data_IF_002847111100
#
_entry.id   IF_002847111100
#
_cell.length_a   1.000
_cell.length_b   1.000
_cell.length_c   1.000
_cell.angle_alpha   90.00
_cell.angle_beta   90.00
_cell.angle_gamma   90.00
#
_symmetry.space_group_name_H-M   'P 1'
#
loop_
_entity.id
_entity.type
_entity.pdbx_description
1 polymer ?
#
# COMPACT_ATOMS: atom_id res chain seq x y z
N UNK A 1 -1.37 20.89 -30.16
CA UNK A 1 -1.57 19.97 -29.25
C UNK A 1 0.13 20.24 -28.64
N UNK A 2 -0.36 19.91 -27.07
CA UNK A 2 0.34 20.49 -25.79
C UNK A 2 1.44 19.28 -25.58
N UNK A 3 2.37 19.93 -25.11
CA UNK A 3 3.83 18.77 -24.81
C UNK A 3 4.27 19.03 -23.43
N UNK A 4 4.69 17.71 -22.96
CA UNK A 4 4.94 17.36 -21.89
C UNK A 4 6.51 16.57 -22.26
N UNK A 5 7.26 16.92 -20.60
CA UNK A 5 8.02 15.70 -20.82
C UNK A 5 7.91 14.46 -19.67
N UNK A 6 6.88 14.29 -19.16
CA UNK A 6 6.15 13.38 -18.50
C UNK A 6 4.81 13.83 -18.54
N UNK A 7 3.99 12.65 -18.27
CA UNK A 7 2.26 12.63 -18.05
C UNK A 7 2.46 11.59 -16.87
N UNK A 8 1.90 11.63 -16.08
CA UNK A 8 1.30 10.88 -15.03
C UNK A 8 -0.32 11.04 -14.86
N UNK A 9 -0.81 9.46 -14.66
CA UNK A 9 -2.16 9.07 -14.96
C UNK A 9 -2.21 8.74 -13.08
N UNK A 10 -3.31 9.72 -12.50
CA UNK A 10 -3.29 9.47 -11.20
C UNK A 10 -2.30 10.21 -9.98
N UNK A 11 -3.52 10.98 -9.19
CA UNK A 11 -2.62 11.92 -8.36
C UNK A 11 -2.97 11.35 -6.91
N UNK A 12 -2.17 10.11 -6.73
CA UNK A 12 -2.28 9.03 -5.84
C UNK A 12 -0.80 9.39 -5.29
N UNK A 13 -0.70 8.43 -3.93
CA UNK A 13 0.92 8.62 -3.58
C UNK A 13 2.29 8.13 -5.25
N UNK A 14 1.86 7.32 -5.31
CA UNK A 14 3.10 7.26 -6.40
C UNK A 14 3.39 8.05 -7.21
N UNK A 15 1.60 8.66 -7.62
CA UNK A 15 2.02 9.97 -8.49
C UNK A 15 2.45 11.01 -8.30
N UNK A 16 1.86 11.75 -7.53
CA UNK A 16 2.56 12.67 -6.57
C UNK A 16 4.06 12.66 -6.19
N UNK A 17 4.67 11.22 -5.34
CA UNK A 17 6.01 10.90 -5.72
C UNK A 17 6.45 11.30 -6.78
N UNK A 18 6.09 10.33 -8.10
CA UNK A 18 7.31 10.59 -9.00
C UNK A 18 7.40 11.63 -9.64
N UNK A 19 6.39 12.55 -9.38
CA UNK A 19 6.15 14.32 -10.09
C UNK A 19 7.37 14.80 -8.74
N UNK A 20 7.29 14.87 -7.98
CA UNK A 20 8.24 15.40 -7.51
C UNK A 20 9.58 14.99 -7.55
N UNK A 21 10.19 13.69 -7.79
CA UNK A 21 11.29 13.19 -7.58
C UNK A 21 11.21 13.81 -9.18
N UNK A 22 10.79 14.09 -10.33
CA UNK A 22 10.94 13.83 -11.50
C UNK A 22 11.10 15.96 -11.75
N UNK A 23 10.37 16.43 -10.94
CA UNK A 23 10.38 18.00 -10.63
C UNK A 23 12.06 18.45 -10.18
N UNK A 24 12.19 18.00 -8.79
CA UNK A 24 14.30 17.95 -8.57
C UNK A 24 14.74 17.82 -10.04
N UNK A 25 14.48 16.93 -11.06
CA UNK A 25 15.18 16.78 -12.11
C UNK A 25 14.99 17.71 -13.27
N UNK A 26 14.16 18.99 -13.17
CA UNK A 26 13.85 19.66 -13.49
C UNK A 26 12.93 19.38 -15.18
N UNK A 27 12.29 18.66 -14.90
CA UNK A 27 11.33 17.86 -16.02
C UNK A 27 10.29 18.59 -15.96
N UNK A 28 9.16 18.81 -17.05
CA UNK A 28 8.26 19.88 -17.22
C UNK A 28 6.96 18.06 -16.73
N UNK A 29 6.52 17.59 -15.77
CA UNK A 29 5.37 17.15 -15.21
C UNK A 29 3.60 17.34 -15.31
N UNK A 30 3.14 17.24 -15.87
CA UNK A 30 1.58 17.04 -15.81
C UNK A 30 1.05 15.79 -15.15
N UNK A 31 0.40 15.92 -13.97
CA UNK A 31 -0.71 14.64 -13.67
C UNK A 31 -1.53 15.02 -13.71
N UNK A 32 -2.59 13.83 -14.61
CA UNK A 32 -4.29 13.96 -14.31
C UNK A 32 -4.71 13.03 -13.43
N UNK A 33 -5.25 13.68 -12.96
CA UNK A 33 -6.39 13.53 -11.83
C UNK A 33 -7.80 13.29 -11.69
N UNK A 34 -8.53 12.39 -12.34
CA UNK A 34 -9.95 12.38 -12.95
C UNK A 34 -10.74 12.68 -11.72
N UNK A 35 -10.52 12.24 -10.34
CA UNK A 35 -11.33 12.85 -8.67
C UNK A 35 -10.96 14.53 -8.47
N UNK A 36 -11.43 14.71 -7.25
CA UNK A 36 -11.16 15.71 -7.27
C UNK A 36 -10.79 15.27 -5.39
N UNK A 37 -9.99 15.91 -5.11
CA UNK A 37 -9.36 15.57 -3.75
C UNK A 37 -9.89 16.83 -2.99
N UNK A 38 -10.51 15.77 -1.52
CA UNK A 38 -10.14 15.00 -0.86
C UNK A 38 -10.58 13.84 -1.14
N UNK A 39 -10.58 12.46 -1.47
CA UNK A 39 -10.92 11.20 -1.71
C UNK A 39 -11.04 10.24 -0.82
N UNK A 40 -12.10 9.27 -0.80
CA UNK A 40 -11.49 8.05 -0.27
C UNK A 40 -11.15 7.39 -0.71
N UNK A 41 -10.01 6.93 0.19
CA UNK A 41 -9.48 5.46 -0.41
C UNK A 41 -8.97 4.85 0.56
N UNK A 42 -9.15 3.16 0.89
CA UNK A 42 -8.70 2.55 1.76
C UNK A 42 -7.15 1.65 1.64
N UNK A 43 -6.16 1.94 2.74
CA UNK A 43 -4.84 1.60 2.95
C UNK A 43 -4.34 2.74 3.47
N UNK A 44 -4.53 2.83 5.31
CA UNK A 44 -4.43 3.94 6.19
C UNK A 44 -3.05 3.39 6.90
N UNK A 45 -2.72 2.40 6.86
CA UNK A 45 -1.43 2.07 7.61
C UNK A 45 -0.09 1.98 7.12
N UNK A 46 0.84 2.95 7.13
CA UNK A 46 1.72 3.07 6.29
C UNK A 46 2.82 2.44 6.91
N UNK A 47 4.13 1.89 6.45
CA UNK A 47 5.30 1.25 7.16
C UNK A 47 6.45 2.21 7.23
N UNK A 48 7.33 2.06 7.88
CA UNK A 48 8.39 3.11 8.31
C UNK A 48 8.98 3.03 6.64
N UNK A 49 10.26 2.47 6.30
CA UNK A 49 10.44 2.05 4.80
C UNK A 49 9.79 3.43 3.57
N UNK A 50 8.83 4.14 3.90
CA UNK A 50 7.65 4.92 2.94
C UNK A 50 8.50 6.18 3.29
N UNK A 51 9.34 6.15 4.56
CA UNK A 51 9.44 7.83 5.18
C UNK A 51 11.19 8.04 4.63
N UNK A 52 11.79 6.71 3.68
CA UNK A 52 13.01 6.82 3.24
C UNK A 52 12.83 7.80 1.67
N UNK A 53 11.71 7.38 1.07
CA UNK A 53 11.14 7.73 -0.32
C UNK A 53 10.40 9.09 0.27
N UNK A 54 10.03 9.47 0.80
CA UNK A 54 9.16 10.48 0.86
C UNK A 54 10.13 11.87 1.39
N UNK A 55 11.36 11.24 2.11
CA UNK A 55 12.46 11.94 2.62
C UNK A 55 13.07 12.35 0.83
N UNK A 56 13.43 11.32 -0.04
CA UNK A 56 14.28 11.59 -1.00
C UNK A 56 13.10 12.64 -2.03
N UNK A 57 11.92 12.11 -1.54
CA UNK A 57 10.98 13.27 -2.43
C UNK A 57 10.60 14.42 -1.78
N UNK A 58 11.59 14.96 -0.82
CA UNK A 58 11.36 16.20 0.12
C UNK A 58 10.02 16.94 0.46
N UNK A 59 9.57 15.42 0.99
CA UNK A 59 8.07 15.75 1.66
C UNK A 59 7.86 15.24 2.62
N UNK A 60 9.02 14.48 3.66
CA UNK A 60 9.15 14.33 4.53
C UNK A 60 8.25 15.82 5.98
N UNK A 61 8.95 16.79 5.71
CA UNK A 61 8.22 18.07 6.45
C UNK A 61 6.96 18.25 6.32
N UNK A 62 6.21 18.12 5.24
CA UNK A 62 4.57 18.52 4.52
C UNK A 62 3.90 17.40 5.45
N UNK A 63 4.33 15.97 5.44
CA UNK A 63 3.81 15.35 6.06
C UNK A 63 3.81 14.71 7.50
N UNK A 64 4.75 15.63 8.29
CA UNK A 64 5.06 15.55 9.81
C UNK A 64 4.08 17.27 10.09
N UNK A 65 4.11 18.27 9.12
CA UNK A 65 3.48 19.16 9.88
C UNK A 65 1.49 18.56 9.74
N UNK A 66 0.93 17.80 8.42
CA UNK A 66 -0.12 17.16 8.83
C UNK A 66 -0.35 16.35 9.73
N UNK A 67 0.52 15.53 10.33
CA UNK A 67 0.50 14.35 11.53
C UNK A 67 -0.09 15.36 12.90
N UNK A 68 0.24 16.37 12.86
CA UNK A 68 0.12 17.36 13.71
C UNK A 68 -1.26 17.93 13.91
N UNK A 69 -2.07 18.21 12.19
CA UNK A 69 -3.05 18.79 12.39
C UNK A 69 -4.19 17.99 11.27
N UNK A 70 -3.92 16.80 11.11
CA UNK A 70 -5.50 16.01 9.71
C UNK A 70 -5.08 14.79 11.17
N UNK A 71 -4.96 14.56 12.42
CA UNK A 71 -5.05 13.32 12.82
C UNK A 71 -4.21 11.74 12.62
N UNK A 72 -3.00 12.02 11.81
CA UNK A 72 -1.89 11.22 11.90
C UNK A 72 -1.40 10.48 13.00
N UNK A 73 -1.91 9.41 13.24
CA UNK A 73 -1.09 8.97 14.53
C UNK A 73 -0.23 8.22 14.37
N UNK A 74 0.60 8.16 15.50
CA UNK A 74 2.02 7.84 14.80
C UNK A 74 1.62 6.17 15.01
N UNK A 75 3.19 5.64 13.82
CA UNK A 75 3.15 4.30 14.15
C UNK A 75 4.08 3.85 14.16
N UNK A 76 5.00 2.95 15.52
CA UNK A 76 6.27 2.51 15.77
C UNK A 76 5.95 0.41 15.62
N UNK A 77 5.38 0.15 14.92
CA UNK A 77 4.93 -1.63 15.74
C UNK A 77 3.60 -2.03 14.51
N UNK A 78 3.58 -3.19 14.80
CA UNK A 78 2.35 -3.94 14.10
C UNK A 78 1.87 -5.34 15.76
N UNK A 79 0.81 -5.04 15.97
CA UNK A 79 -0.04 -6.50 16.92
C UNK A 79 -0.60 -7.19 16.31
N UNK A 80 -0.33 -8.34 17.24
CA UNK A 80 -1.41 -9.52 16.11
C UNK A 80 -1.89 -10.30 17.43
N UNK A 81 -2.90 -10.63 17.33
CA UNK A 81 -3.99 -11.68 18.04
C UNK A 81 -4.73 -12.69 17.70
N UNK A 82 -4.70 -14.02 18.21
CA UNK A 82 -5.62 -14.60 17.66
C UNK A 82 -5.79 -15.73 18.84
N UNK A 83 -7.06 -16.02 19.55
CA UNK A 83 -7.84 -16.32 20.20
C UNK A 83 -6.72 -15.45 21.85
N UNK A 84 -6.32 -16.40 22.82
CA UNK A 84 -5.30 -15.57 24.11
C UNK A 84 -3.83 -15.18 23.19
N UNK A 85 -3.34 -15.56 22.27
CA UNK A 85 -2.23 -15.07 21.74
C UNK A 85 -2.18 -13.96 21.33
N UNK A 86 -1.04 -13.32 22.16
CA UNK A 86 -0.88 -11.91 21.44
C UNK A 86 0.54 -11.84 21.76
N UNK A 87 1.02 -10.96 20.17
CA UNK A 87 2.64 -10.66 19.88
C UNK A 87 2.60 -9.19 19.77
N UNK A 88 3.85 -8.41 19.62
CA UNK A 88 3.67 -7.67 19.11
C UNK A 88 5.08 -6.98 18.44
N UNK A 89 5.11 -6.12 17.72
CA UNK A 89 6.91 -6.32 16.77
C UNK A 89 6.91 -4.48 16.73
N UNK A 90 8.04 -4.19 17.63
CA UNK A 90 8.80 -2.68 17.84
C UNK A 90 9.03 -2.68 16.18
N UNK A 91 9.18 -1.56 15.55
CA UNK A 91 9.57 -1.52 14.14
C UNK A 91 11.22 -1.02 14.45
N UNK A 92 11.27 -0.06 15.75
CA UNK A 92 12.58 0.50 15.67
C UNK A 92 13.80 -0.53 16.31
N UNK A 93 13.11 -1.90 16.74
CA UNK A 93 13.91 -3.04 16.42
C UNK A 93 14.19 -3.93 15.77
N UNK A 94 13.87 -3.37 14.17
CA UNK A 94 14.01 -4.19 13.30
C UNK A 94 16.04 -4.07 12.79
N UNK A 95 16.01 -5.51 12.21
CA UNK A 95 17.58 -5.89 11.52
C UNK A 95 17.86 -4.41 10.59
N UNK A 96 17.23 -4.21 9.48
CA UNK A 96 17.56 -3.16 8.58
C UNK A 96 17.60 -1.91 9.19
N UNK A 97 18.78 -1.18 8.49
CA UNK A 97 19.00 0.48 9.19
C UNK A 97 18.00 1.32 8.70
N UNK A 98 17.87 2.38 9.16
CA UNK A 98 16.59 3.43 8.64
C UNK A 98 15.43 3.71 9.61
N UNK A 99 14.33 4.46 8.74
CA UNK A 99 13.57 5.03 9.54
C UNK A 99 12.79 3.22 10.32
N UNK A 100 12.24 3.40 11.89
CA UNK A 100 11.60 2.37 12.47
C UNK A 100 10.40 3.24 13.18
N UNK A 101 9.68 4.78 12.50
CA UNK A 101 8.75 4.82 12.76
C UNK A 101 7.96 5.56 11.36
N UNK A 102 6.48 5.60 11.43
CA UNK A 102 5.70 6.13 10.42
C UNK A 102 4.56 6.71 11.18
N UNK A 103 3.38 6.76 10.14
CA UNK A 103 2.32 7.21 10.57
C UNK A 103 0.87 6.04 10.21
N UNK A 104 -0.12 6.21 10.87
CA UNK A 104 -1.26 5.36 10.21
C UNK A 104 -2.56 7.01 9.58
N UNK A 105 -3.04 6.99 9.23
CA UNK A 105 -3.26 8.04 7.81
C UNK A 105 -4.64 8.00 7.75
N UNK A 106 -5.20 8.69 7.44
CA UNK A 106 -6.68 9.14 6.53
C UNK A 106 -6.12 8.94 5.02
N UNK A 107 -6.28 8.37 4.27
CA UNK A 107 -5.92 8.57 3.14
C UNK A 107 -6.48 9.41 2.35
N UNK A 108 -7.74 10.10 2.83
CA UNK A 108 -7.85 11.20 1.74
C UNK A 108 -6.73 12.54 2.50
N UNK A 109 -6.94 12.86 3.21
CA UNK A 109 -5.62 13.75 4.12
C UNK A 109 -4.47 13.36 2.88
N UNK A 110 -4.02 12.12 3.80
CA UNK A 110 -2.74 11.49 3.09
C UNK A 110 -2.31 12.10 2.04
N UNK A 111 -3.15 11.56 1.02
CA UNK A 111 -2.38 11.34 -0.48
C UNK A 111 -2.91 13.02 -1.22
N UNK A 112 -3.82 13.82 -0.57
CA UNK A 112 -3.78 15.15 -0.51
C UNK A 112 -2.73 16.40 -0.21
N UNK A 113 -1.93 15.74 1.16
CA UNK A 113 -1.45 16.60 1.27
C UNK A 113 0.56 16.52 0.74
N UNK A 114 0.31 14.79 -0.39
CA UNK A 114 1.52 14.68 -1.28
C UNK A 114 1.44 15.10 -2.41
N UNK A 115 0.24 15.31 -2.94
CA UNK A 115 -0.27 16.00 -4.23
C UNK A 115 -0.24 17.35 -4.30
N UNK A 116 -0.47 18.07 -2.97
CA UNK A 116 -0.11 19.34 -2.76
C UNK A 116 1.52 19.85 -2.66
N UNK A 117 2.49 18.91 -2.63
CA UNK A 117 3.38 19.03 -2.22
C UNK A 117 4.25 18.70 -3.58
N UNK A 118 3.79 17.95 -4.49
CA UNK A 118 4.58 17.85 -5.76
C UNK A 118 3.85 18.60 -6.67
N UNK A 119 3.10 19.75 -6.79
CA UNK A 119 2.00 20.97 -7.25
C UNK A 119 3.48 22.38 -6.60
N UNK A 120 3.64 22.16 -5.15
CA UNK A 120 4.68 23.06 -4.76
C UNK A 120 5.48 22.65 -5.11
N UNK A 121 6.76 21.71 -5.96
CA UNK A 121 7.45 21.49 -6.72
C UNK A 121 7.77 21.57 -7.88
N UNK A 122 6.65 22.21 -8.11
CA UNK A 122 6.29 22.87 -9.72
C UNK A 122 5.46 21.68 -10.67
N UNK A 123 5.26 20.52 -9.84
CA UNK A 123 4.19 19.79 -10.59
C UNK A 123 2.89 20.51 -11.33
N UNK A 124 2.41 20.12 -12.61
CA UNK A 124 1.06 21.13 -13.26
C UNK A 124 0.08 19.98 -12.54
N UNK A 125 -1.06 20.10 -12.30
CA UNK A 125 -2.10 19.12 -11.50
C UNK A 125 -3.38 19.72 -12.26
N UNK A 126 -4.40 18.64 -12.95
CA UNK A 126 -5.63 18.89 -13.08
C UNK A 126 -6.62 17.50 -12.51
N UNK A 127 -7.10 18.07 -12.13
CA UNK A 127 -8.62 17.43 -11.36
C UNK A 127 -9.74 17.14 -12.54
N UNK A 128 -10.68 16.26 -12.42
CA UNK A 128 -11.80 15.96 -13.16
C UNK A 128 -10.83 15.18 -15.10
N UNK A 129 -9.87 15.45 -14.76
CA UNK A 129 -9.52 14.88 -16.37
C UNK A 129 -8.98 13.34 -16.27
N UNK A 130 -9.60 13.06 -17.17
CA UNK A 130 -9.74 11.37 -17.68
C UNK A 130 -8.81 10.78 -18.70
N UNK A 131 -8.08 10.39 -18.17
CA UNK A 131 -7.02 9.52 -19.86
C UNK A 131 -8.17 8.28 -20.28
N UNK A 132 -8.29 8.46 -21.41
CA UNK A 132 -9.02 7.32 -22.56
C UNK A 132 -8.78 6.97 -23.59
N UNK A 133 -7.49 7.52 -24.22
CA UNK A 133 -6.54 6.57 -24.90
C UNK A 133 -5.10 6.85 -24.99
N UNK A 134 -4.44 5.66 -25.09
CA UNK A 134 -2.65 6.27 -25.03
C UNK A 134 -2.45 5.51 -26.48
N UNK A 135 -1.75 6.16 -27.10
CA UNK A 135 -1.11 5.89 -28.96
C UNK A 135 0.75 5.81 -28.24
N UNK A 136 1.36 4.93 -28.37
CA UNK A 136 2.98 5.07 -28.86
C UNK A 136 3.29 5.74 -30.17
N UNK A 137 4.12 6.96 -30.62
CA UNK A 137 4.51 7.28 -31.79
C UNK A 137 6.24 7.42 -32.04
N UNK A 138 6.45 6.29 -31.44
CA UNK A 138 8.23 5.92 -31.28
C UNK A 138 9.24 7.32 -30.86
N UNK A 139 8.76 8.42 -30.43
CA UNK A 139 9.30 9.52 -29.72
C UNK A 139 8.68 10.00 -28.35
N UNK A 140 7.84 9.40 -28.23
CA UNK A 140 6.84 9.34 -26.71
C UNK A 140 5.51 8.90 -26.98
N UNK A 141 4.48 9.59 -26.53
CA UNK A 141 3.39 8.70 -26.69
C UNK A 141 2.27 10.19 -26.81
N UNK A 142 0.89 9.72 -27.12
CA UNK A 142 -0.17 10.43 -27.08
C UNK A 142 -1.06 10.23 -26.01
N UNK A 143 -1.36 11.21 -25.61
CA UNK A 143 -2.81 10.44 -24.65
C UNK A 143 -3.62 11.58 -24.80
N UNK A 144 -4.84 10.69 -24.86
CA UNK A 144 -6.13 11.76 -25.22
C UNK A 144 -6.82 11.46 -23.67
N UNK A 145 -7.01 12.77 -23.48
CA UNK A 145 -8.24 13.33 -22.14
C UNK A 145 -9.24 13.59 -21.93
N UNK A 146 -10.37 12.82 -21.58
CA UNK A 146 -11.57 13.90 -20.90
C UNK A 146 -11.63 14.25 -19.79
N UNK A 147 -12.07 15.78 -19.87
CA UNK A 147 -12.21 16.90 -19.19
C UNK A 147 -14.05 16.73 -19.00
N UNK A 148 -14.45 17.08 -17.25
CA UNK A 148 -15.35 16.82 -16.72
C UNK A 148 -16.94 17.85 -17.47
N UNK A 149 -16.18 19.06 -18.08
CA UNK A 149 -16.77 19.80 -19.13
C UNK A 149 -17.21 19.16 -20.50
N UNK A 150 -16.73 17.84 -20.30
CA UNK A 150 -17.35 17.27 -21.79
C UNK A 150 -16.18 17.04 -22.77
N UNK A 151 -15.24 18.38 -22.38
CA UNK A 151 -14.35 18.81 -23.69
C UNK A 151 -12.85 17.39 -23.83
N UNK A 152 -12.55 17.24 -24.96
CA UNK A 152 -11.78 16.18 -25.33
C UNK A 152 -10.19 16.94 -25.73
N UNK A 153 -8.84 16.44 -25.47
CA UNK A 153 -7.99 17.34 -25.46
C UNK A 153 -6.41 16.32 -25.97
N UNK A 154 -5.72 16.23 -26.83
CA UNK A 154 -4.48 15.32 -26.67
C UNK A 154 -3.07 16.23 -26.14
N UNK A 155 -2.41 15.17 -25.14
CA UNK A 155 -1.12 15.32 -24.56
C UNK A 155 -0.28 14.79 -25.43
N UNK A 156 0.46 15.12 -26.07
CA UNK A 156 1.87 14.60 -26.24
C UNK A 156 2.89 14.71 -25.37
N UNK A 157 3.93 13.72 -24.49
CA UNK A 157 4.61 13.20 -23.48
C UNK A 157 5.63 12.32 -23.89
N UNK A 158 6.96 12.57 -23.75
CA UNK A 158 8.25 12.12 -23.59
C UNK A 158 7.87 10.59 -22.79
N UNK A 159 7.34 10.86 -22.21
CA UNK A 159 7.37 9.53 -21.45
C UNK A 159 5.81 9.27 -20.38
N UNK A 160 5.33 8.26 -20.14
CA UNK A 160 4.02 8.53 -19.06
C UNK A 160 3.87 7.65 -18.43
N UNK A 161 3.66 7.59 -16.81
CA UNK A 161 3.38 7.12 -15.59
C UNK A 161 2.03 6.48 -15.13
N UNK A 162 1.86 5.32 -15.20
CA UNK A 162 0.80 5.29 -14.84
C UNK A 162 0.19 4.90 -13.01
N UNK A 163 -0.16 5.83 -12.65
CA UNK A 163 0.19 5.50 -11.35
C UNK A 163 -1.64 5.83 -10.72
N UNK A 164 -2.38 5.49 -11.65
CA UNK A 164 -4.16 4.94 -11.25
C UNK A 164 -4.29 4.41 -10.45
N UNK A 165 -3.68 3.62 -10.01
CA UNK A 165 -4.06 2.60 -8.38
C UNK A 165 -4.99 1.59 -9.06
N UNK A 166 -6.24 1.01 -8.68
CA UNK A 166 -6.96 0.64 -8.89
C UNK A 166 -7.85 1.09 -10.33
N UNK A 167 -7.67 2.02 -10.54
CA UNK A 167 -8.03 2.45 -12.21
C UNK A 167 -7.56 1.82 -12.85
N UNK A 168 -6.17 1.39 -13.01
CA UNK A 168 -5.55 0.29 -14.50
C UNK A 168 -5.65 1.10 -15.69
N UNK A 169 -5.39 2.15 -15.93
CA UNK A 169 -5.64 2.71 -16.88
C UNK A 169 -4.63 2.15 -18.08
N UNK A 170 -3.31 1.89 -17.73
CA UNK A 170 -2.62 1.58 -19.33
C UNK A 170 -2.82 -0.15 -19.39
N UNK A 171 -3.20 -0.78 -17.95
CA UNK A 171 -3.37 -1.82 -18.52
C UNK A 171 -4.51 -2.51 -19.00
N UNK A 172 -5.42 -1.50 -18.53
CA UNK A 172 -6.73 -1.87 -19.50
C UNK A 172 -6.66 -1.23 -21.33
N UNK A 173 -6.24 0.20 -21.09
CA UNK A 173 -5.80 0.15 -22.76
C UNK A 173 -5.21 -0.57 -23.51
N UNK A 174 -3.90 -1.15 -23.15
CA UNK A 174 -2.65 -2.03 -23.27
C UNK A 174 -3.77 -3.43 -23.09
N UNK A 175 -4.33 -4.13 -22.68
CA UNK A 175 -4.65 -5.20 -22.64
C UNK A 175 -3.70 -5.91 -21.93
N UNK A 176 -2.68 -5.14 -20.82
CA UNK A 176 -1.96 -6.04 -20.33
C UNK A 176 -2.31 -6.52 -19.49
N UNK A 177 -3.69 -6.53 -18.68
CA UNK A 177 -4.23 -7.38 -17.48
C UNK A 177 -4.18 -9.02 -17.69
N UNK A 178 -3.55 -9.69 -16.45
CA UNK A 178 -3.07 -10.67 -15.76
C UNK A 178 -3.81 -11.18 -14.60
N UNK A 179 -4.49 -12.15 -14.49
CA UNK A 179 -5.03 -13.02 -13.53
C UNK A 179 -4.12 -12.83 -12.40
N UNK A 180 -4.11 -12.54 -11.01
CA UNK A 180 -3.47 -12.53 -10.06
C UNK A 180 -3.68 -14.30 -9.35
N UNK A 181 -1.82 -14.37 -9.06
CA UNK A 181 -1.95 -15.87 -8.34
C UNK A 181 -2.14 -15.81 -6.89
N UNK A 182 -3.04 -14.93 -6.45
CA UNK A 182 -3.41 -14.67 -4.86
C UNK A 182 -4.87 -15.19 -5.28
N UNK A 183 -5.42 -16.08 -4.30
CA UNK A 183 -7.19 -16.18 -4.59
C UNK A 183 -7.51 -14.91 -4.29
N UNK A 184 -8.93 -14.97 -4.57
CA UNK A 184 -9.86 -13.75 -4.33
C UNK A 184 -10.25 -14.00 -2.77
N UNK A 185 -10.08 -12.32 -2.89
CA UNK A 185 -10.43 -11.98 -1.61
C UNK A 185 -11.58 -10.59 -1.52
N UNK A 186 -11.98 -10.82 -0.22
CA UNK A 186 -13.21 -9.49 -0.36
C UNK A 186 -12.94 -9.24 1.22
N UNK A 187 -13.18 -7.52 1.11
CA UNK A 187 -12.63 -6.45 2.53
C UNK A 187 -13.97 -5.67 2.69
N UNK A 188 -14.63 -6.22 3.96
CA UNK A 188 -15.80 -5.22 4.73
C UNK A 188 -15.18 -4.35 5.90
N UNK A 189 -15.24 -3.01 5.49
CA UNK A 189 -15.07 -2.15 6.48
C UNK A 189 -15.38 -0.94 6.65
N UNK A 190 -14.91 -0.14 7.67
CA UNK A 190 -15.71 1.01 7.99
C UNK A 190 -14.86 1.87 8.74
N UNK A 191 -15.17 3.26 8.89
CA UNK A 191 -14.32 4.07 10.50
C UNK A 191 -15.56 4.07 11.86
N UNK A 192 -14.67 3.99 12.58
CA UNK A 192 -15.51 4.27 14.08
C UNK A 192 -15.47 4.99 14.72
N UNK A 193 -15.99 5.73 16.00
CA UNK A 193 -15.26 6.14 16.95
C UNK A 193 -14.72 5.08 18.02
N UNK A 194 -13.91 4.96 18.61
CA UNK A 194 -13.36 3.89 18.66
C UNK A 194 -13.61 3.61 20.42
N UNK A 195 -13.52 4.80 21.19
CA UNK A 195 -13.30 5.17 22.99
C UNK A 195 -12.91 3.98 23.28
N UNK A 196 -11.47 3.61 23.19
CA UNK A 196 -10.83 2.31 23.56
C UNK A 196 -10.03 3.11 24.83
N UNK A 197 -10.55 3.19 26.26
CA UNK A 197 -9.68 3.18 27.21
C UNK A 197 -8.85 2.49 27.64
N UNK A 198 -9.04 0.65 27.42
CA UNK A 198 -8.09 -0.21 27.92
C UNK A 198 -6.63 0.16 27.79
N UNK A 199 -6.22 0.17 28.70
CA UNK A 199 -4.32 0.72 28.89
C UNK A 199 -3.75 -0.48 28.34
N UNK A 200 -3.74 -1.26 28.02
CA UNK A 200 -3.04 -2.03 27.64
C UNK A 200 -2.93 -2.03 25.72
N UNK A 201 -4.16 -1.37 25.07
CA UNK A 201 -3.95 -0.89 24.03
C UNK A 201 -3.24 -0.07 23.87
N UNK A 202 -1.96 -0.38 22.36
CA UNK A 202 -1.10 0.54 21.84
C UNK A 202 -1.22 0.85 20.52
N UNK A 203 -2.07 2.21 20.87
CA UNK A 203 -2.30 2.98 19.45
C UNK A 203 -0.80 3.07 18.68
N UNK A 204 0.21 3.33 19.08
CA UNK A 204 1.05 3.54 18.12
C UNK A 204 1.03 2.02 17.26
N UNK A 205 0.43 0.88 17.41
CA UNK A 205 0.31 -0.30 16.28
C UNK A 205 -1.07 -0.18 15.50
N UNK A 206 -0.87 -0.78 14.53
CA UNK A 206 -2.08 -1.40 13.71
C UNK A 206 -2.09 -2.61 14.37
N UNK A 207 -3.35 -3.28 14.98
CA UNK A 207 -3.82 -4.58 16.00
C UNK A 207 -4.33 -5.51 14.40
N UNK A 208 -3.67 -6.35 13.66
CA UNK A 208 -4.31 -7.30 13.74
C UNK A 208 -4.57 -8.94 13.65
N UNK A 209 -5.69 -9.12 13.80
CA UNK A 209 -6.53 -9.75 14.71
C UNK A 209 -7.02 -10.72 13.43
N UNK A 210 -6.84 -12.55 14.07
CA UNK A 210 -7.34 -13.83 13.33
C UNK A 210 -8.58 -13.68 14.85
N UNK A 211 -10.01 -14.32 14.08
CA UNK A 211 -10.49 -14.96 14.48
C UNK A 211 -10.32 -16.29 14.89
N UNK A 212 -10.95 -16.66 16.01
CA UNK A 212 -10.74 -18.26 16.45
C UNK A 212 -10.70 -19.36 15.97
N UNK A 213 -12.12 -19.32 15.11
CA UNK A 213 -12.12 -20.42 14.26
C UNK A 213 -12.08 -20.73 13.07
N UNK A 214 -11.35 -19.50 12.14
CA UNK A 214 -11.14 -18.67 10.71
C UNK A 214 -9.50 -18.34 11.17
N UNK A 215 -8.69 -19.24 10.63
CA UNK A 215 -7.20 -18.91 10.21
C UNK A 215 -7.30 -17.61 8.96
N UNK A 216 -8.12 -18.81 8.45
CA UNK A 216 -7.91 -17.43 6.67
C UNK A 216 -8.61 -16.25 6.85
N UNK A 217 -9.30 -16.12 7.76
CA UNK A 217 -9.92 -14.34 7.96
C UNK A 217 -9.14 -13.76 8.72
N UNK A 218 -9.09 -12.71 8.95
CA UNK A 218 -7.99 -11.59 9.59
C UNK A 218 -8.99 -10.66 9.44
N UNK A 219 -9.02 -9.75 10.69
CA UNK A 219 -9.08 -8.32 10.68
C UNK A 219 -8.17 -7.17 11.22
N UNK A 220 -8.15 -6.15 11.09
CA UNK A 220 -7.19 -4.66 11.64
C UNK A 220 -8.33 -3.98 11.92
N UNK A 221 -7.61 -2.99 13.28
CA UNK A 221 -7.86 -2.49 13.63
C UNK A 221 -7.07 -1.31 13.40
N UNK A 222 -6.80 0.00 12.83
CA UNK A 222 -5.73 1.16 12.39
C UNK A 222 -6.03 2.43 13.21
N UNK A 223 -5.87 2.88 14.55
CA UNK A 223 -5.83 4.23 15.56
C UNK A 223 -5.86 5.17 14.73
N UNK A 224 -6.61 6.56 14.96
CA UNK A 224 -5.98 7.88 14.45
C UNK A 224 -6.09 8.46 15.55
N UNK A 225 -5.23 9.57 15.17
CA UNK A 225 -4.96 10.57 16.38
C UNK A 225 -6.08 11.31 16.99
N UNK A 226 -7.34 11.63 16.26
CA UNK A 226 -8.36 12.07 17.14
C UNK A 226 -9.71 11.31 17.50
N UNK A 227 -9.33 10.15 17.54
CA UNK A 227 -10.41 8.92 18.62
C UNK A 227 -10.80 8.34 17.55
N UNK A 228 -10.63 8.45 16.21
CA UNK A 228 -11.69 7.28 15.53
C UNK A 228 -10.78 6.76 15.12
N UNK A 229 -10.95 5.57 14.81
CA UNK A 229 -10.56 4.01 13.95
C UNK A 229 -10.87 3.81 13.00
N UNK A 230 -9.92 3.04 11.63
CA UNK A 230 -10.11 2.09 10.80
C UNK A 230 -10.22 0.62 11.10
N UNK A 231 -11.55 0.03 11.06
CA UNK A 231 -11.58 -1.63 11.17
C UNK A 231 -12.11 -2.00 9.71
N UNK A 232 -11.86 -3.62 9.69
CA UNK A 232 -12.32 -4.16 8.61
C UNK A 232 -12.11 -5.75 8.64
N UNK A 233 -12.28 -6.63 8.15
CA UNK A 233 -12.23 -8.13 8.04
C UNK A 233 -11.86 -8.47 6.26
N UNK A 234 -11.24 -9.39 6.07
CA UNK A 234 -10.66 -9.83 5.26
C UNK A 234 -11.03 -11.24 5.30
N UNK A 235 -11.05 -11.69 4.37
CA UNK A 235 -11.01 -13.17 3.80
C UNK A 235 -11.98 -13.59 2.14
N UNK A 236 -11.98 -14.73 2.08
CA UNK A 236 -12.82 -15.24 0.78
C UNK A 236 -13.93 -14.92 1.16
N UNK A 237 -14.28 -14.53 -0.03
CA UNK A 237 -15.97 -13.98 -0.24
C UNK A 237 -16.77 -15.10 0.38
N UNK A 238 -16.89 -16.55 -0.11
CA UNK A 238 -18.04 -17.29 0.24
C UNK A 238 -18.03 -17.63 2.10
N UNK A 239 -17.16 -17.13 2.55
CA UNK A 239 -16.09 -17.26 4.38
C UNK A 239 -17.41 -15.96 5.01
N UNK A 240 -16.70 -14.60 4.10
CA UNK A 240 -17.26 -13.71 4.61
C UNK A 240 -18.95 -14.21 4.55
N UNK A 241 -19.72 -14.09 3.40
CA UNK A 241 -20.53 -14.75 3.19
C UNK A 241 -21.43 -15.74 4.21
N UNK A 242 -21.00 -16.09 5.06
CA UNK A 242 -21.27 -17.43 6.02
C UNK A 242 -21.49 -16.66 7.48
N UNK A 243 -20.87 -14.85 7.45
CA UNK A 243 -20.55 -14.55 9.05
C UNK A 243 -22.08 -13.55 8.83
N UNK A 244 -22.64 -13.47 7.72
CA UNK A 244 -23.76 -12.14 7.81
C UNK A 244 -24.20 -12.11 6.17
N UNK A 245 -25.79 -11.69 6.30
CA UNK A 245 -26.37 -11.25 5.39
C UNK A 245 -25.81 -10.07 4.24
N UNK A 246 -25.02 -9.47 5.26
CA UNK A 246 -24.99 -7.80 4.82
C UNK A 246 -23.59 -7.41 5.50
N UNK A 247 -22.71 -6.24 4.77
CA UNK A 247 -21.61 -5.66 5.90
C UNK A 247 -21.51 -5.31 6.64
N UNK A 248 -22.37 -5.30 7.36
CA UNK A 248 -22.54 -5.06 8.93
C UNK A 248 -22.36 -6.25 9.47
N UNK A 249 -23.78 -6.92 9.48
CA UNK A 249 -23.33 -8.46 10.35
C UNK A 249 -21.85 -8.40 10.09
N UNK A 250 -21.47 -8.74 8.71
CA UNK A 250 -20.41 -9.60 8.86
C UNK A 250 -19.21 -9.10 9.71
N UNK A 251 -18.91 -7.88 9.59
CA UNK A 251 -17.77 -6.76 10.42
C UNK A 251 -17.90 -7.64 11.97
N UNK A 252 -19.45 -7.17 12.27
CA UNK A 252 -19.64 -7.19 13.98
C UNK A 252 -19.54 -8.59 14.02
N UNK A 253 -20.01 -9.82 13.25
CA UNK A 253 -19.40 -10.97 13.63
C UNK A 253 -18.26 -11.43 13.63
N UNK A 254 -17.65 -11.04 13.16
CA UNK A 254 -16.16 -11.30 12.60
C UNK A 254 -15.23 -11.05 14.40
N UNK A 255 -16.00 -9.67 14.15
CA UNK A 255 -14.92 -8.82 15.67
C UNK A 255 -15.42 -9.41 16.76
N UNK A 256 -16.67 -10.01 16.94
CA UNK A 256 -16.87 -10.32 18.32
C UNK A 256 -16.60 -12.00 18.11
N UNK A 257 -16.07 -12.77 17.25
CA UNK A 257 -15.02 -13.96 17.75
C UNK A 257 -13.58 -13.65 17.88
N UNK A 258 -13.20 -12.50 18.03
CA UNK A 258 -11.83 -11.99 18.61
C UNK A 258 -11.72 -11.62 20.16
N UNK A 259 -11.70 -12.01 21.20
CA UNK A 259 -11.87 -11.82 22.63
C UNK A 259 -11.20 -10.65 22.77
N UNK A 260 -10.12 -10.07 22.25
CA UNK A 260 -9.32 -8.93 22.27
C UNK A 260 -10.27 -7.78 22.13
N UNK A 261 -10.74 -7.78 20.20
CA UNK A 261 -11.56 -6.63 19.59
C UNK A 261 -12.78 -6.74 20.69
N UNK A 262 -12.90 -7.76 21.19
CA UNK A 262 -14.69 -7.06 21.66
C UNK A 262 -14.21 -6.32 23.36
N UNK A 263 -13.44 -6.69 23.74
CA UNK A 263 -12.62 -5.64 24.88
C UNK A 263 -12.45 -5.05 24.59
N UNK A 264 -11.66 -4.40 23.51
CA UNK A 264 -11.07 -2.98 23.05
C UNK A 264 -12.75 -1.93 22.47
N UNK A 265 -13.22 -2.94 21.98
CA UNK A 265 -14.34 -1.89 21.18
C UNK A 265 -16.17 -2.23 22.18
N UNK A 266 -15.77 -2.65 22.83
CA UNK A 266 -17.29 -2.60 24.05
C UNK A 266 -17.69 -1.04 23.66
N UNK A 267 -17.59 -0.18 24.13
CA UNK A 267 -17.97 1.00 23.72
C UNK A 267 -17.56 1.72 22.79
N UNK A 268 -17.37 1.35 21.44
CA UNK A 268 -17.07 1.73 19.94
C UNK A 268 -18.91 2.33 19.72
N UNK A 269 -18.65 3.56 19.00
CA UNK A 269 -19.74 3.73 18.47
C UNK A 269 -19.65 3.71 16.80
N UNK A 270 -20.55 2.65 16.66
CA UNK A 270 -20.14 2.12 14.94
C UNK A 270 -21.34 3.34 14.19
N UNK A 271 -22.17 3.80 14.39
CA UNK A 271 -23.08 4.76 13.75
C UNK A 271 -22.95 6.42 13.79
N UNK A 272 -21.64 6.80 13.34
CA UNK A 272 -20.91 8.09 13.06
C UNK A 272 -21.43 8.41 11.75
N UNK A 273 -22.23 7.63 11.18
CA UNK A 273 -22.42 8.45 9.54
C UNK A 273 -21.57 8.08 8.54
N UNK A 274 -20.33 7.46 8.74
CA UNK A 274 -20.00 6.50 7.90
C UNK A 274 -20.21 5.14 7.00
N UNK A 275 -20.16 4.86 5.80
CA UNK A 275 -21.30 3.73 5.38
C UNK A 275 -19.59 2.46 5.42
N UNK A 276 -20.60 1.48 5.78
CA UNK A 276 -19.82 0.27 5.67
C UNK A 276 -20.03 -0.41 4.21
N UNK A 277 -18.36 -0.58 3.84
CA UNK A 277 -17.98 -0.41 2.49
C UNK A 277 -17.21 -1.86 2.23
N UNK A 278 -17.15 -2.24 1.07
CA UNK A 278 -16.54 -3.67 0.92
C UNK A 278 -16.15 -3.08 -0.74
N UNK A 279 -14.86 -4.48 -0.60
CA UNK A 279 -13.95 -4.37 -1.67
C UNK A 279 -13.72 -5.68 -2.16
N UNK A 280 -14.08 -6.07 -3.66
CA UNK A 280 -13.35 -7.79 -3.84
C UNK A 280 -12.83 -7.92 -4.80
N UNK A 281 -12.07 -8.86 -5.03
CA UNK A 281 -11.44 -8.67 -6.08
C UNK A 281 -10.20 -7.85 -6.47
N UNK A 282 -9.49 -7.59 -5.50
CA UNK A 282 -8.63 -6.14 -5.45
C UNK A 282 -7.46 -7.03 -5.84
N UNK A 283 -6.49 -7.86 -5.57
CA UNK A 283 -5.63 -8.63 -6.57
C UNK A 283 -5.47 -8.76 -8.17
N UNK A 284 -4.37 -8.55 -8.16
CA UNK A 284 -4.33 -8.30 -10.04
C UNK A 284 -2.64 -7.99 -10.24
N UNK A 285 -2.53 -8.46 -11.25
CA UNK A 285 -1.17 -8.50 -12.08
C UNK A 285 -1.58 -8.25 -13.73
N UNK A 286 -0.15 -7.66 -14.16
CA UNK A 286 0.18 -7.93 -15.38
C UNK A 286 1.04 -8.28 -16.16
N UNK A 287 1.40 -8.35 -17.54
CA UNK A 287 2.15 -9.01 -18.49
C UNK A 287 3.52 -8.20 -18.18
N UNK A 288 3.64 -6.29 -18.32
CA UNK A 288 4.27 -5.99 -18.18
C UNK A 288 4.40 -4.61 -17.37
N UNK A 289 5.25 -4.43 -17.08
CA UNK A 289 5.42 -3.50 -15.64
C UNK A 289 6.12 -1.83 -16.47
N UNK A 290 6.54 -1.80 -17.64
CA UNK A 290 7.15 -1.19 -18.59
C UNK A 290 7.05 -1.29 -20.26
N UNK A 291 6.33 -0.37 -20.67
CA UNK A 291 7.24 -0.42 -22.30
C UNK A 291 8.22 0.53 -22.96
N UNK A 292 8.41 1.18 -24.19
CA UNK A 292 9.18 2.18 -24.53
C UNK A 292 8.79 3.47 -24.03
N UNK A 293 7.58 3.69 -24.11
CA UNK A 293 7.30 4.95 -23.76
C UNK A 293 6.14 5.36 -22.22
N UNK A 294 6.51 4.20 -21.60
CA UNK A 294 5.49 4.24 -20.34
C UNK A 294 5.66 3.25 -19.01
N UNK A 295 5.89 3.15 -17.54
CA UNK A 295 5.74 2.49 -16.57
C UNK A 295 4.49 2.74 -15.90
N UNK A 296 4.47 1.34 -15.66
CA UNK A 296 3.45 1.15 -14.22
C UNK A 296 3.60 1.30 -13.11
N UNK A 297 2.72 2.10 -11.88
CA UNK A 297 2.92 2.28 -10.44
C UNK A 297 2.68 1.79 -9.39
N UNK A 298 2.65 0.79 -8.68
CA UNK A 298 1.76 0.36 -7.13
C UNK A 298 1.20 -0.22 -8.31
N UNK A 299 -0.47 0.00 -7.61
CA UNK A 299 -1.46 -0.90 -7.86
C UNK A 299 -1.96 -0.67 -9.31
N UNK A 300 -1.54 0.03 -10.27
CA UNK A 300 -1.37 -0.07 -11.58
C UNK A 300 -0.88 -1.17 -11.83
N UNK A 301 0.09 -1.75 -11.71
CA UNK A 301 1.13 -2.88 -11.94
C UNK A 301 0.26 -4.23 -10.96
N UNK A 302 0.61 -4.38 -9.96
CA UNK A 302 0.31 -5.39 -9.08
C UNK A 302 -0.14 -5.21 -7.93
N UNK A 303 -1.02 -5.74 -7.46
CA UNK A 303 -1.24 -5.53 -5.98
C UNK A 303 -1.60 -7.10 -5.13
N UNK A 304 -0.94 -7.15 -3.87
CA UNK A 304 -1.03 -8.12 -3.07
C UNK A 304 -2.02 -8.33 -2.60
N UNK A 305 -2.24 -8.27 -0.99
CA UNK A 305 -3.06 -8.24 -0.04
C UNK A 305 -2.41 -7.12 1.01
N UNK A 306 -3.85 -6.45 1.77
CA UNK A 306 -3.67 -5.76 2.82
C UNK A 306 -3.09 -5.80 3.86
N UNK A 307 -2.72 -7.39 4.39
CA UNK A 307 -2.46 -7.90 5.54
C UNK A 307 -1.10 -7.30 6.41
N UNK A 308 -0.28 -6.78 5.50
CA UNK A 308 1.01 -6.46 5.74
C UNK A 308 1.19 -5.09 5.98
N UNK A 309 0.13 -3.71 5.55
CA UNK A 309 0.20 -2.97 4.76
C UNK A 309 0.98 -1.93 3.53
N UNK A 310 1.43 -3.18 2.42
CA UNK A 310 2.66 -3.41 1.50
C UNK A 310 2.44 -2.54 0.80
N UNK A 311 1.13 -2.14 0.26
CA UNK A 311 0.28 -1.28 -1.14
C UNK A 311 0.88 -0.11 -1.26
N UNK A 312 1.00 0.79 -0.14
CA UNK A 312 1.77 2.32 -0.17
C UNK A 312 3.28 2.33 -0.42
N UNK A 313 3.98 1.11 0.20
CA UNK A 313 5.74 1.15 -0.20
C UNK A 313 5.76 0.97 -1.43
N UNK A 314 4.78 -0.29 -1.62
CA UNK A 314 5.38 -0.91 -2.84
C UNK A 314 4.98 0.01 -3.78
N UNK A 315 4.12 1.27 -3.47
CA UNK A 315 3.48 2.48 -4.79
C UNK A 315 4.78 3.58 -4.75
N UNK A 316 5.40 3.73 -3.45
CA UNK A 316 6.49 4.79 -3.32
C UNK A 316 7.38 3.86 -3.82
N UNK A 317 7.95 2.82 -3.93
CA UNK A 317 9.02 2.55 -4.47
C UNK A 317 9.00 2.47 -5.66
N UNK A 318 8.12 1.93 -6.41
CA UNK A 318 7.87 1.85 -7.88
C UNK A 318 7.88 3.03 -8.57
N UNK A 319 7.48 4.52 -7.89
CA UNK A 319 7.41 5.67 -8.33
C UNK A 319 8.78 6.00 -8.10
N UNK A 320 9.77 5.86 -6.93
CA UNK A 320 11.56 6.04 -6.97
C UNK A 320 12.12 5.54 -8.25
N UNK A 321 12.01 4.40 -8.66
CA UNK A 321 12.76 3.52 -9.52
C UNK A 321 12.69 3.83 -10.58
N UNK A 322 11.00 4.14 -10.96
CA UNK A 322 10.47 4.89 -12.22
C UNK A 322 11.19 6.21 -12.24
N UNK A 323 11.00 6.64 -11.72
CA UNK A 323 11.64 8.31 -11.72
C UNK A 323 13.59 8.18 -11.82
N UNK A 324 13.85 7.65 -11.55
CA UNK A 324 15.70 7.37 -11.50
C UNK A 324 15.46 6.91 -13.01
N UNK A 325 14.99 5.52 -13.61
CA UNK A 325 14.70 4.99 -15.06
C UNK A 325 14.63 6.08 -15.77
N UNK A 326 13.27 7.17 -15.75
CA UNK A 326 12.61 7.57 -16.74
C UNK A 326 14.17 8.74 -16.53
N UNK A 327 14.51 9.55 -15.85
CA UNK A 327 15.43 10.16 -16.19
C UNK A 327 16.56 9.89 -17.00
N UNK A 328 17.12 8.92 -16.80
CA UNK A 328 18.36 8.38 -17.00
C UNK A 328 17.86 8.35 -18.80
N UNK A 329 16.59 7.59 -19.37
CA UNK A 329 16.63 7.70 -20.71
C UNK A 329 16.08 8.88 -21.37
N UNK A 330 15.34 9.91 -20.58
CA UNK A 330 15.11 11.43 -21.10
C UNK A 330 16.56 12.06 -21.29
N UNK A 331 17.23 11.73 -20.33
CA UNK A 331 18.56 12.40 -20.60
C UNK A 331 19.58 10.92 -21.98
N UNK A 332 19.10 10.34 -22.13
CA UNK A 332 19.89 9.58 -23.57
C UNK A 332 20.67 8.40 -22.60
N UNK A 333 20.74 8.36 -21.80
CA UNK A 333 21.72 7.20 -21.22
C UNK A 333 21.09 5.69 -21.44
N UNK A 334 21.56 4.98 -21.39
CA UNK A 334 21.52 3.83 -21.42
C UNK A 334 20.70 3.12 -20.00
N UNK A 335 19.63 2.76 -20.45
CA UNK A 335 18.60 2.07 -19.56
C UNK A 335 18.39 0.70 -19.66
N UNK A 336 18.37 -0.03 -19.00
CA UNK A 336 17.77 -1.25 -18.91
C UNK A 336 16.53 -1.49 -17.60
N UNK A 337 15.40 -1.43 -18.71
CA UNK A 337 14.35 -1.48 -17.88
C UNK A 337 13.65 -2.71 -17.51
N UNK A 338 14.77 -3.51 -17.68
CA UNK A 338 14.20 -5.09 -17.21
C UNK A 338 14.80 -4.96 -16.15
N UNK A 339 16.33 -4.76 -16.17
CA UNK A 339 17.04 -4.92 -14.72
C UNK A 339 17.21 -3.59 -13.72
N UNK A 340 17.01 -2.27 -14.40
CA UNK A 340 17.21 -0.99 -13.48
C UNK A 340 15.55 -0.99 -13.06
N UNK A 341 14.43 -1.25 -13.15
CA UNK A 341 12.84 -0.94 -13.26
C UNK A 341 12.14 -2.59 -12.36
N UNK A 342 12.34 -3.33 -13.38
CA UNK A 342 11.23 -4.52 -13.35
C UNK A 342 11.88 -5.13 -12.00
N UNK A 343 12.88 -6.06 -12.07
CA UNK A 343 13.91 -7.01 -11.49
C UNK A 343 13.91 -5.98 -10.10
N UNK A 344 13.96 -4.68 -9.88
CA UNK A 344 14.60 -4.42 -8.77
C UNK A 344 12.77 -4.30 -7.74
N UNK A 345 12.02 -3.93 -8.75
CA UNK A 345 11.05 -3.46 -8.10
C UNK A 345 10.36 -4.82 -7.51
N UNK A 346 10.29 -6.46 -8.33
CA UNK A 346 9.94 -7.39 -8.37
C UNK A 346 10.44 -8.26 -6.85
N UNK A 347 11.82 -7.72 -6.59
CA UNK A 347 12.35 -8.37 -5.16
C UNK A 347 11.58 -8.34 -3.82
N UNK A 348 11.43 -6.82 -4.12
CA UNK A 348 9.97 -6.66 -2.84
C UNK A 348 8.60 -6.83 -2.84
N UNK A 349 8.44 -7.34 -4.00
CA UNK A 349 6.84 -7.48 -4.06
C UNK A 349 6.78 -9.24 -4.21
N UNK A 350 8.40 -9.84 -3.80
CA UNK A 350 8.21 -11.34 -4.06
C UNK A 350 8.25 -11.57 -2.73
N UNK A 351 9.13 -10.58 -2.06
CA UNK A 351 9.43 -11.13 -0.80
C UNK A 351 7.96 -10.64 0.03
N UNK A 352 7.00 -9.46 -0.24
CA UNK A 352 5.71 -9.70 0.06
C UNK A 352 5.11 -10.79 -0.16
N UNK A 353 5.06 -10.86 -1.47
CA UNK A 353 3.67 -12.15 -1.71
C UNK A 353 3.91 -13.39 -0.83
N UNK A 354 5.60 -13.55 -0.60
CA UNK A 354 5.52 -14.73 0.22
C UNK A 354 5.00 -14.90 1.58
N UNK A 355 5.13 -13.63 2.02
CA UNK A 355 4.47 -13.81 3.48
C UNK A 355 3.20 -13.68 3.67
N UNK A 356 2.29 -12.89 2.22
CA UNK A 356 1.16 -12.91 2.06
C UNK A 356 0.30 -14.33 1.96
N UNK A 357 1.29 -15.04 1.09
CA UNK A 357 0.78 -16.93 0.90
C UNK A 357 1.25 -17.38 1.76
N UNK A 358 2.29 -17.39 3.09
CA UNK A 358 2.51 -17.99 4.08
C UNK A 358 1.99 -17.80 5.21
N UNK A 359 0.69 -16.43 5.39
CA UNK A 359 -0.24 -15.94 6.24
C UNK A 359 -1.23 -16.33 5.98
N UNK A 360 -1.43 -17.18 4.51
CA UNK A 360 -3.20 -17.59 4.21
C UNK A 360 -2.97 -19.32 4.58
N UNK A 361 -1.66 -19.88 4.21
CA UNK A 361 -1.66 -21.50 4.45
C UNK A 361 -0.84 -21.52 5.57
N UNK A 362 -0.84 -20.21 6.94
CA UNK A 362 -0.78 -20.75 7.76
C UNK A 362 1.12 -20.62 8.94
N UNK A 363 2.04 -21.07 8.03
CA UNK A 363 3.07 -21.27 8.25
C UNK A 363 3.88 -19.65 8.48
N UNK A 364 3.15 -18.53 8.27
CA UNK A 364 3.89 -17.15 8.69
C UNK A 364 2.97 -16.91 10.04
N UNK A 365 1.91 -17.10 10.11
CA UNK A 365 0.82 -17.14 11.06
C UNK A 365 1.76 -18.35 12.41
N UNK A 366 2.25 -19.13 12.54
CA UNK A 366 2.81 -20.40 12.92
C UNK A 366 4.44 -19.55 13.44
N UNK A 367 5.07 -18.50 12.95
CA UNK A 367 6.08 -17.78 12.81
C UNK A 367 5.80 -16.73 13.83
N UNK A 368 4.82 -15.95 13.38
CA UNK A 368 4.46 -14.49 14.25
C UNK A 368 4.22 -15.03 15.57
N UNK A 369 3.04 -15.98 15.77
CA UNK A 369 2.69 -16.53 17.26
C UNK A 369 3.54 -17.41 18.15
N UNK A 370 4.88 -17.60 17.58
CA UNK A 370 5.84 -18.63 17.79
C UNK A 370 6.25 -17.37 19.68
N UNK A 371 6.55 -18.24 20.47
CA UNK A 371 7.75 -17.81 21.35
C UNK A 371 8.86 -17.83 21.07
N UNK A 372 9.34 -16.64 19.97
CA UNK A 372 10.70 -17.07 19.46
C UNK A 372 11.56 -16.68 20.44
N UNK A 373 12.50 -17.35 20.90
CA UNK A 373 14.00 -16.84 21.61
C UNK A 373 14.81 -16.78 21.35
N UNK A 374 14.89 -16.35 19.53
CA UNK A 374 16.12 -15.99 18.76
C UNK A 374 15.87 -14.34 18.28
N UNK A 375 16.66 -13.26 18.90
CA UNK A 375 16.10 -11.85 18.74
C UNK A 375 16.86 -11.41 17.40
N UNK A 376 17.89 -12.35 16.61
CA UNK A 376 17.56 -11.81 15.44
C UNK A 376 16.92 -12.08 14.12
N UNK A 377 16.17 -13.38 14.49
CA UNK A 377 14.96 -13.81 13.40
C UNK A 377 13.96 -12.86 13.77
N UNK A 378 13.76 -12.85 14.92
CA UNK A 378 12.47 -11.24 15.13
C UNK A 378 13.18 -9.87 14.66
N UNK A 379 14.02 -9.80 14.54
CA UNK A 379 14.29 -8.51 13.86
C UNK A 379 14.25 -8.40 12.52
N UNK A 380 15.30 -9.54 12.02
CA UNK A 380 15.01 -10.24 10.86
C UNK A 380 13.34 -10.05 9.86
N UNK A 381 12.97 -10.30 10.50
CA UNK A 381 11.16 -10.82 10.61
C UNK A 381 10.42 -9.39 10.67
N UNK A 382 10.95 -8.46 11.45
CA UNK A 382 10.33 -6.69 12.09
C UNK A 382 11.14 -5.94 11.18
N UNK A 383 11.52 -6.18 10.24
CA UNK A 383 12.26 -5.53 9.11
C UNK A 383 11.32 -5.57 7.71
N UNK A 384 11.07 -6.84 7.92
CA UNK A 384 9.99 -7.20 6.80
C UNK A 384 8.44 -6.43 7.14
N UNK A 385 8.55 -6.69 8.06
CA UNK A 385 6.93 -5.91 8.60
C UNK A 385 7.16 -4.40 8.70
N UNK A 386 8.70 -3.94 9.06
CA UNK A 386 8.68 -2.49 8.55
C UNK A 386 8.61 -1.88 7.20
N UNK A 387 8.75 -2.99 5.58
CA UNK A 387 8.57 -2.08 4.63
C UNK A 387 9.95 -2.45 4.47
N UNK A 388 11.08 -2.75 4.50
CA UNK A 388 12.26 -3.14 3.93
C UNK A 388 12.43 -4.41 3.59
N UNK A 389 11.45 -4.48 2.30
CA UNK A 389 11.18 -6.15 1.70
C UNK A 389 12.23 -5.96 0.55
N UNK A 390 13.13 -4.77 0.37
CA UNK A 390 13.94 -5.06 -0.43
C UNK A 390 15.41 -5.05 -0.21
N UNK A 391 16.26 -4.99 0.97
CA UNK A 391 17.03 -5.23 1.95
C UNK A 391 17.56 -6.56 1.55
N UNK A 392 18.75 -7.02 0.29
CA UNK A 392 18.70 -8.62 0.13
C UNK A 392 20.07 -8.90 1.16
N UNK A 393 20.54 -7.97 2.67
CA UNK A 393 21.47 -8.46 3.39
C UNK A 393 20.89 -9.43 4.39
N UNK A 394 19.09 -9.18 4.46
CA UNK A 394 18.32 -10.02 5.35
C UNK A 394 17.93 -11.31 4.44
N UNK A 395 17.87 -12.44 5.10
CA UNK A 395 18.37 -13.80 4.48
C UNK A 395 16.86 -14.01 4.07
N UNK A 396 15.79 -13.24 4.72
CA UNK A 396 14.36 -13.53 5.02
C UNK A 396 13.71 -12.88 3.35
N UNK A 397 15.12 -11.53 3.09
CA UNK A 397 14.38 -11.03 1.77
C UNK A 397 15.24 -11.94 0.71
N UNK A 398 16.14 -11.91 0.29
CA UNK A 398 16.98 -12.42 -0.29
C UNK A 398 16.60 -14.22 -0.75
N UNK A 399 16.35 -14.74 0.58
CA UNK A 399 15.49 -16.40 -0.15
C UNK A 399 14.10 -16.32 0.62
N UNK A 400 13.28 -15.71 0.06
CA UNK A 400 12.09 -15.58 0.98
C UNK A 400 11.30 -16.87 1.58
N UNK A 401 10.70 -17.78 0.41
CA UNK A 401 10.06 -19.22 0.63
C UNK A 401 10.62 -20.22 1.17
N UNK A 402 12.61 -20.47 0.83
CA UNK A 402 13.02 -21.18 1.67
C UNK A 402 13.16 -20.77 3.03
N UNK A 403 13.12 -19.89 3.34
CA UNK A 403 13.54 -19.54 4.66
C UNK A 403 12.57 -19.34 5.57
N UNK A 404 11.29 -18.79 5.32
CA UNK A 404 10.08 -18.76 5.18
C UNK A 404 9.71 -20.34 6.07
N UNK A 405 9.77 -21.77 5.29
CA UNK A 405 9.65 -22.67 5.37
C UNK A 405 10.37 -23.14 6.09
N UNK A 406 11.52 -23.61 6.04
CA UNK A 406 12.28 -23.39 7.21
C UNK A 406 12.06 -23.24 8.64
N UNK A 407 12.08 -21.94 8.76
CA UNK A 407 11.16 -21.39 9.89
C UNK A 407 10.47 -22.08 10.74
N UNK A 408 9.12 -22.44 9.45
CA UNK A 408 7.93 -22.66 10.05
C UNK A 408 7.98 -23.76 10.60
N UNK A 409 9.10 -24.74 10.01
CA UNK A 409 9.13 -26.50 10.78
C UNK A 409 9.76 -26.39 11.73
N UNK A 410 11.08 -25.50 12.21
CA UNK A 410 11.11 -25.24 13.44
C UNK A 410 10.62 -25.13 14.91
N UNK A 411 9.70 -24.07 14.15
CA UNK A 411 8.50 -23.99 15.01
C UNK A 411 7.77 -25.01 15.37
N UNK A 412 6.75 -25.13 14.16
CA UNK A 412 6.16 -26.37 14.46
C UNK A 412 6.75 -27.30 15.39
N UNK A 413 8.09 -27.97 15.06
CA UNK A 413 8.30 -28.95 15.61
C UNK A 413 9.29 -28.93 16.99
N UNK A 414 8.95 -27.25 17.85
CA UNK A 414 8.97 -26.93 18.96
C UNK A 414 7.59 -26.94 19.59
N UNK A 415 6.68 -26.67 19.26
CA UNK A 415 5.21 -26.62 19.65
C UNK A 415 4.63 -27.89 19.79
#
# INVERSE_FOLDING_TARGET
METRDILIIGGGPSGAVAAALLRQQNFNVLILEKSHFPRFVIGESLLPACMEVLSEAKMTAAVQRAAASRAFQMKNGAAFTWGERYTAFDFTQKYTAGPGVTYQVKRADFDLVLLEEAGKQGAEIRFGHEVTAYRDTGDGAEVTVQAEDGSRYTVHARFVLDASGYGRVLPRLLDLERPSVLPERMAVFTHIKDHITDPTYDRNKILISTPTQLRDVWLWLIPFADGTASIGVVGEPARLAALGADNESILKTAAADVPLLTRFLKDADWDNGMPIRSIRGYSANVSTLYGDHYALLGNASEFLDPVFSSGVTVALVSAQLAAQAVTRTLRNEAVDWAQDYAAKLTIGVEAFKTYVLGWYDGSFQDVIYASDDNPDIRAMICAILAGYAWDTTNPYVAKPARRLAALAETVRGRA
#
